data_IF_566952614429
#
_entry.id   IF_566952614429
#
_cell.length_a   1.000
_cell.length_b   1.000
_cell.length_c   1.000
_cell.angle_alpha   90.00
_cell.angle_beta   90.00
_cell.angle_gamma   90.00
#
_symmetry.space_group_name_H-M   'P 1'
#
loop_
_entity.id
_entity.type
_entity.pdbx_description
1 polymer ?
#
# COMPACT_ATOMS: atom_id res chain seq x y z
N UNK A 1 -20.47 1.49 6.85
CA UNK A 1 -19.86 0.23 7.51
C UNK A 1 -18.92 0.21 8.10
N UNK A 2 -19.03 -0.11 9.52
CA UNK A 2 -17.83 0.55 10.36
C UNK A 2 -16.63 0.04 10.28
N UNK A 3 -15.32 0.28 10.24
CA UNK A 3 -14.54 -0.74 10.01
C UNK A 3 -14.05 -1.40 11.39
N UNK A 4 -13.79 -2.69 11.34
CA UNK A 4 -13.57 -3.59 12.36
C UNK A 4 -12.53 -3.48 13.26
N UNK A 5 -11.77 -2.56 13.27
CA UNK A 5 -11.13 -1.75 14.16
C UNK A 5 -11.81 -0.32 15.19
N UNK A 6 -12.51 -0.18 14.72
CA UNK A 6 -13.69 0.87 15.34
C UNK A 6 -14.12 0.69 16.81
N UNK A 7 -14.25 -0.12 17.11
CA UNK A 7 -15.03 -1.05 18.12
C UNK A 7 -13.92 -0.75 18.65
N UNK A 8 -14.19 -0.14 20.19
CA UNK A 8 -13.24 0.21 21.65
C UNK A 8 -13.38 -1.28 22.06
N UNK A 9 -13.65 -2.23 21.94
CA UNK A 9 -13.91 -3.44 22.61
C UNK A 9 -12.74 -4.59 22.12
N UNK A 10 -12.20 -4.13 20.85
CA UNK A 10 -10.70 -5.24 20.84
C UNK A 10 -9.58 -5.12 21.22
N UNK A 11 -9.57 -5.95 21.50
CA UNK A 11 -7.67 -6.11 22.10
C UNK A 11 -6.53 -5.51 20.98
N UNK A 12 -5.55 -5.06 21.11
CA UNK A 12 -4.68 -4.43 20.89
C UNK A 12 -4.27 -5.03 19.41
N UNK A 13 -4.07 -6.72 19.62
CA UNK A 13 -3.37 -7.42 18.69
C UNK A 13 -4.29 -7.55 17.49
N UNK A 14 -5.56 -7.87 18.20
CA UNK A 14 -6.68 -7.79 16.63
C UNK A 14 -6.45 -6.93 16.29
N UNK A 15 -6.86 -5.54 16.88
CA UNK A 15 -6.54 -4.08 15.78
C UNK A 15 -5.41 -4.40 15.03
N UNK A 16 -3.87 -4.86 15.38
CA UNK A 16 -2.81 -5.07 14.37
C UNK A 16 -3.11 -6.16 13.82
N UNK A 17 -3.42 -7.02 13.76
CA UNK A 17 -4.29 -8.36 12.87
C UNK A 17 -5.00 -7.66 11.56
N UNK A 18 -6.03 -6.54 12.24
CA UNK A 18 -6.90 -6.15 11.44
C UNK A 18 -6.62 -5.35 10.33
N UNK A 19 -5.18 -4.18 11.20
CA UNK A 19 -4.84 -3.04 10.53
C UNK A 19 -3.49 -3.88 9.51
N UNK A 20 -2.97 -4.87 9.95
CA UNK A 20 -1.62 -5.42 9.06
C UNK A 20 -2.58 -5.94 7.59
N UNK A 21 -3.98 -6.76 7.84
CA UNK A 21 -5.11 -7.39 6.49
C UNK A 21 -5.29 -6.37 5.56
N UNK A 22 -5.97 -5.41 5.84
CA UNK A 22 -6.03 -3.67 4.76
C UNK A 22 -4.75 -3.38 4.51
N UNK A 23 -3.86 -3.05 5.33
CA UNK A 23 -2.66 -2.67 4.46
C UNK A 23 -1.54 -3.38 4.31
N UNK A 24 -1.22 -4.46 3.45
CA UNK A 24 -0.62 -5.73 3.25
C UNK A 24 0.94 -4.48 3.03
N UNK A 25 1.91 -5.47 3.89
CA UNK A 25 3.31 -4.46 4.05
C UNK A 25 3.51 -3.50 4.87
N UNK A 26 2.60 -3.02 5.94
CA UNK A 26 2.80 -2.26 6.63
C UNK A 26 2.78 -3.19 7.88
N UNK A 27 3.94 -2.38 8.76
CA UNK A 27 4.27 -2.99 10.09
C UNK A 27 3.86 -2.13 11.32
N UNK A 28 2.48 -2.49 12.45
CA UNK A 28 1.76 -2.25 12.85
C UNK A 28 1.99 -2.54 14.43
N UNK A 29 1.76 -1.65 15.29
CA UNK A 29 1.76 -2.10 16.71
C UNK A 29 1.38 -1.01 17.67
N UNK A 30 0.92 -1.21 19.03
CA UNK A 30 0.81 -0.31 19.52
C UNK A 30 1.88 -0.57 20.65
N UNK A 31 2.17 1.28 21.28
CA UNK A 31 3.85 1.56 22.40
C UNK A 31 2.76 1.61 23.25
N UNK A 32 3.49 0.39 24.25
CA UNK A 32 2.69 -0.01 25.92
C UNK A 32 3.24 1.16 26.60
N UNK A 33 3.83 1.96 26.26
CA UNK A 33 4.71 2.70 27.28
C UNK A 33 3.71 4.27 26.88
N UNK A 34 3.36 4.59 25.40
CA UNK A 34 3.01 5.80 25.39
C UNK A 34 1.39 5.45 24.95
N UNK A 35 0.55 4.73 24.78
CA UNK A 35 -0.32 4.14 24.66
C UNK A 35 -0.92 4.61 23.07
N UNK A 36 0.22 4.66 22.37
CA UNK A 36 -0.01 5.64 21.08
C UNK A 36 0.03 3.94 19.75
N UNK A 37 -0.62 4.22 18.90
CA UNK A 37 -0.39 3.23 18.11
C UNK A 37 0.51 3.90 16.38
N UNK A 38 0.90 3.00 16.81
CA UNK A 38 2.50 3.12 15.13
C UNK A 38 2.12 2.32 13.88
N UNK A 39 3.08 3.01 13.47
CA UNK A 39 2.83 1.98 12.16
C UNK A 39 4.21 2.93 10.94
N UNK A 40 4.83 1.21 10.54
CA UNK A 40 6.04 1.77 9.50
C UNK A 40 5.44 0.92 8.12
N UNK A 41 5.07 2.22 7.34
CA UNK A 41 4.97 2.05 6.27
C UNK A 41 5.82 2.77 4.72
N UNK A 42 5.77 2.12 3.86
CA UNK A 42 6.41 2.47 2.75
C UNK A 42 5.34 4.04 1.97
N UNK A 43 6.17 5.09 1.79
CA UNK A 43 5.76 6.35 1.03
C UNK A 43 5.51 6.07 -0.22
N UNK A 44 4.98 6.83 -1.35
CA UNK A 44 5.21 6.25 -2.59
C UNK A 44 6.22 6.36 -3.11
N UNK A 45 7.18 7.12 -2.47
CA UNK A 45 8.74 7.44 -3.29
C UNK A 45 9.55 5.95 -3.19
N UNK A 46 9.11 4.87 -2.48
CA UNK A 46 10.14 3.23 -1.89
C UNK A 46 10.09 4.09 -0.58
N UNK A 47 10.40 5.51 -0.04
CA UNK A 47 10.92 5.15 1.49
C UNK A 47 9.82 5.07 2.56
N UNK A 48 10.43 4.49 3.66
CA UNK A 48 9.72 4.04 5.02
C UNK A 48 9.46 5.03 5.74
N UNK A 49 8.00 5.05 6.31
CA UNK A 49 7.34 6.27 7.18
C UNK A 49 7.05 6.02 8.32
N UNK A 50 7.71 6.76 9.19
CA UNK A 50 6.87 5.74 10.88
C UNK A 50 5.75 6.83 11.10
N UNK A 51 4.63 6.80 11.27
CA UNK A 51 3.12 7.14 11.58
C UNK A 51 2.86 7.01 13.24
N UNK A 52 2.50 7.86 13.59
CA UNK A 52 1.83 7.61 15.20
C UNK A 52 0.86 8.20 14.72
N UNK A 53 -0.83 7.67 15.96
CA UNK A 53 -1.62 8.43 16.46
C UNK A 53 -1.99 8.06 17.06
N UNK A 54 -3.07 8.74 17.70
CA UNK A 54 -3.70 8.16 19.27
C UNK A 54 -4.77 6.99 19.04
N UNK A 55 -5.68 6.60 18.15
CA UNK A 55 -6.39 5.89 17.82
C UNK A 55 -5.98 5.43 16.38
N UNK A 56 -6.70 3.54 16.22
CA UNK A 56 -5.98 2.88 15.55
C UNK A 56 -7.29 3.33 14.00
N UNK A 57 -8.38 4.15 14.25
CA UNK A 57 -9.20 5.06 13.04
C UNK A 57 -7.81 5.84 12.50
N UNK A 58 -7.32 6.82 13.66
CA UNK A 58 -6.18 7.62 12.86
C UNK A 58 -5.15 7.58 12.51
N UNK A 59 -4.97 6.40 12.55
CA UNK A 59 -3.77 5.23 12.18
C UNK A 59 -4.15 4.65 10.76
N UNK A 60 -4.94 4.43 10.94
CA UNK A 60 -5.35 3.69 9.05
C UNK A 60 -5.56 4.91 7.73
N UNK A 61 -6.38 6.17 8.98
CA UNK A 61 -6.47 7.46 7.65
C UNK A 61 -5.08 7.82 7.43
N UNK A 62 -3.83 7.98 8.17
CA UNK A 62 -2.53 8.41 7.90
C UNK A 62 -2.38 7.33 6.60
N UNK A 63 -2.46 6.13 6.87
CA UNK A 63 -1.56 4.89 6.40
C UNK A 63 -2.36 4.87 5.04
N UNK A 64 -3.40 5.62 4.52
CA UNK A 64 -4.29 5.05 3.52
C UNK A 64 -4.11 6.41 2.97
N UNK A 65 -4.07 7.73 3.36
CA UNK A 65 -3.02 8.81 2.64
C UNK A 65 -2.02 8.99 2.64
N UNK A 66 -1.29 8.11 3.27
CA UNK A 66 0.61 7.50 2.37
C UNK A 66 0.51 6.48 1.37
N UNK A 67 -0.08 5.57 1.14
CA UNK A 67 -0.19 4.86 0.54
C UNK A 67 -1.23 5.49 -0.84
N UNK A 68 -1.82 6.21 -1.02
CA UNK A 68 -3.06 6.78 -2.03
C UNK A 68 -2.15 6.91 -3.34
N UNK A 69 -2.56 6.26 -3.95
CA UNK A 69 -1.65 6.22 -5.68
C UNK A 69 -2.38 7.89 -6.02
N UNK A 70 -1.03 7.91 -6.45
CA UNK A 70 -1.27 10.13 -7.67
C UNK A 70 -2.49 9.12 -8.33
N UNK A 71 -3.10 10.39 -9.24
CA UNK A 71 -3.69 10.31 -10.53
C UNK A 71 -2.57 10.47 -11.12
N UNK A 72 -2.81 9.31 -12.18
CA UNK A 72 -1.78 8.95 -13.17
C UNK A 72 -1.67 10.24 -14.05
N UNK A 73 -0.96 11.01 -14.06
CA UNK A 73 -0.84 11.97 -15.48
C UNK A 73 -1.29 10.96 -16.68
N UNK A 74 -3.08 11.23 -16.89
CA UNK A 74 -3.27 11.14 -18.10
C UNK A 74 -2.15 11.46 -19.07
N UNK A 75 -1.84 11.05 -20.35
CA UNK A 75 -1.25 11.50 -21.26
C UNK A 75 -2.03 12.45 -22.03
N UNK A 76 -1.82 13.27 -22.18
CA UNK A 76 -2.52 15.00 -22.40
C UNK A 76 -2.21 14.12 -24.21
N UNK A 77 -2.90 13.67 -24.34
CA UNK A 77 -3.86 13.54 -26.24
C UNK A 77 -3.73 14.78 -27.01
N UNK A 78 -2.47 15.43 -27.29
CA UNK A 78 -2.65 16.82 -27.47
C UNK A 78 -4.03 16.56 -29.18
N UNK A 79 -5.12 17.99 -28.63
CA UNK A 79 -5.52 17.51 -29.55
C UNK A 79 -5.70 17.30 -31.21
N UNK A 80 -4.13 17.93 -31.35
CA UNK A 80 -3.20 18.61 -32.76
C UNK A 80 -3.36 17.36 -33.14
N UNK A 81 -2.88 16.20 -32.71
CA UNK A 81 -2.85 14.54 -32.90
C UNK A 81 -3.89 14.21 -34.48
N UNK A 82 -4.90 14.52 -33.95
CA UNK A 82 -5.83 14.21 -35.24
C UNK A 82 -6.07 14.81 -36.47
N UNK A 83 -5.31 15.88 -36.89
CA UNK A 83 -5.31 16.60 -38.02
C UNK A 83 -4.44 15.73 -39.06
N UNK A 84 -3.73 14.67 -39.08
CA UNK A 84 -2.69 13.89 -40.12
C UNK A 84 -2.92 13.05 -40.42
N UNK A 85 -3.78 12.18 -39.70
CA UNK A 85 -4.07 10.72 -40.05
C UNK A 85 -5.03 10.59 -41.07
N UNK A 86 -4.87 11.59 -42.25
CA UNK A 86 -5.54 11.44 -43.61
C UNK A 86 -4.63 11.09 -45.11
N UNK A 87 -3.60 10.67 -44.91
CA UNK A 87 -2.51 10.76 -45.41
C UNK A 87 -1.46 9.54 -45.35
N UNK A 88 -1.69 8.27 -45.44
CA UNK A 88 -0.27 7.33 -46.37
C UNK A 88 -0.24 6.07 -45.13
N UNK A 89 -0.69 4.91 -45.84
CA UNK A 89 -0.48 3.88 -45.77
C UNK A 89 0.51 2.81 -44.86
N UNK A 90 -0.15 2.33 -44.60
CA UNK A 90 0.62 0.92 -43.76
C UNK A 90 0.58 -0.14 -44.19
N UNK A 91 1.35 -1.00 -44.54
CA UNK A 91 1.61 -2.37 -44.93
C UNK A 91 1.88 -2.92 -43.52
N UNK A 92 1.05 -3.83 -42.96
CA UNK A 92 0.93 -4.91 -41.76
C UNK A 92 2.16 -5.79 -42.01
N UNK A 93 2.96 -6.17 -41.24
CA UNK A 93 4.23 -7.13 -40.94
C UNK A 93 3.21 -8.27 -39.69
N UNK A 94 2.75 -9.30 -39.93
CA UNK A 94 2.62 -9.81 -39.14
C UNK A 94 3.77 -11.13 -39.09
N UNK A 95 4.06 -11.17 -37.66
CA UNK A 95 4.33 -12.22 -37.24
C UNK A 95 4.56 -12.81 -35.73
N UNK A 96 3.63 -13.05 -34.87
CA UNK A 96 3.87 -14.42 -34.51
C UNK A 96 4.63 -14.69 -33.26
N UNK A 97 4.00 -15.13 -32.09
CA UNK A 97 4.42 -16.35 -30.98
C UNK A 97 5.00 -15.78 -29.76
N UNK A 98 4.15 -16.14 -28.72
CA UNK A 98 4.37 -17.07 -27.67
C UNK A 98 4.67 -16.60 -26.27
N UNK A 99 4.14 -16.25 -25.67
CA UNK A 99 3.76 -16.37 -24.30
C UNK A 99 5.52 -16.81 -23.25
N UNK A 100 5.08 -16.07 -21.68
CA UNK A 100 5.86 -16.73 -20.73
C UNK A 100 5.11 -16.58 -19.60
N UNK A 101 4.42 -17.02 -18.83
CA UNK A 101 3.95 -16.96 -17.25
C UNK A 101 4.74 -17.11 -16.33
N UNK A 102 5.01 -16.10 -15.58
CA UNK A 102 5.78 -16.56 -14.09
C UNK A 102 5.55 -15.16 -13.65
N UNK A 103 5.03 -15.70 -12.03
CA UNK A 103 4.97 -16.32 -11.22
C UNK A 103 5.84 -16.21 -10.06
N UNK A 104 4.94 -15.88 -8.42
CA UNK A 104 6.39 -15.60 -7.69
C UNK A 104 7.37 -14.72 -7.26
N UNK A 105 6.77 -14.16 -6.08
CA UNK A 105 7.46 -14.60 -4.65
C UNK A 105 7.27 -13.11 -3.81
N UNK A 106 5.93 -13.18 -2.81
CA UNK A 106 6.14 -13.98 -1.94
C UNK A 106 7.23 -14.02 -0.68
N UNK A 107 7.56 -13.31 -0.40
CA UNK A 107 8.05 -13.16 0.78
C UNK A 107 7.83 -12.27 2.30
N UNK A 108 7.41 -13.70 3.42
CA UNK A 108 7.48 -13.15 4.50
C UNK A 108 8.47 -12.80 5.55
N UNK A 109 8.53 -11.90 6.34
CA UNK A 109 9.42 -11.80 7.40
C UNK A 109 8.27 -11.43 8.39
N UNK A 110 8.36 -12.58 9.28
CA UNK A 110 7.52 -12.23 10.59
C UNK A 110 8.84 -11.74 11.41
N UNK A 111 8.79 -11.00 11.86
CA UNK A 111 10.19 -10.27 12.61
C UNK A 111 9.44 -10.62 13.90
N UNK A 112 9.68 -11.66 14.67
CA UNK A 112 9.58 -11.69 16.20
C UNK A 112 10.75 -11.01 16.94
N UNK A 113 10.39 -9.70 17.51
CA UNK A 113 10.83 -8.72 18.53
C UNK A 113 10.70 -9.21 20.09
N UNK A 114 11.21 -10.24 20.63
CA UNK A 114 11.10 -10.27 21.85
C UNK A 114 12.24 -9.92 22.23
N UNK A 115 11.82 -8.70 23.52
CA UNK A 115 12.93 -8.29 24.14
C UNK A 115 12.16 -8.06 25.35
N UNK A 116 12.29 -9.08 26.12
CA UNK A 116 13.11 -9.22 27.44
C UNK A 116 13.24 -8.48 28.34
N UNK A 117 12.17 -9.01 29.60
CA UNK A 117 12.36 -8.47 30.91
C UNK A 117 14.29 -8.55 31.96
N UNK A 118 13.97 -7.81 32.53
CA UNK A 118 15.09 -7.81 33.69
C UNK A 118 14.95 -6.25 34.45
N UNK A 119 14.62 -6.64 35.40
CA UNK A 119 14.56 -6.59 36.90
C UNK A 119 14.93 -5.00 37.27
#
# INVERSE_FOLDING_TARGET
>A
MTPPWAVAELEPEQVTAELARWFPGVAVWQGEFTGSWWALAWDRAGRHRLVEASKPMELADRIAVLQRPLPRHAPRYSRDSLGDASSRVQPAPSRHRRSVRRGWLRSALSGLITVNASH
#
